data_IF_536551596928
#
_entry.id   IF_536551596928
#
_cell.length_a   1.000
_cell.length_b   1.000
_cell.length_c   1.000
_cell.angle_alpha   90.00
_cell.angle_beta   90.00
_cell.angle_gamma   90.00
#
_symmetry.space_group_name_H-M   'P 1'
#
loop_
_entity.id
_entity.type
_entity.pdbx_description
1 polymer ?
#
# COMPACT_ATOMS: atom_id res chain seq x y z
N UNK A 1 16.79 0.95 16.19
CA UNK A 1 16.45 -0.34 15.70
C UNK A 1 14.96 0.32 15.86
N UNK A 2 13.86 -0.74 15.10
CA UNK A 2 12.96 -0.46 14.59
C UNK A 2 11.59 -1.45 15.61
N UNK A 3 10.81 -0.37 15.92
CA UNK A 3 9.90 -2.00 16.63
C UNK A 3 8.89 -2.77 16.50
N UNK A 4 9.23 -2.68 14.94
CA UNK A 4 8.75 -3.85 14.16
C UNK A 4 9.57 -4.36 12.91
N UNK A 5 9.45 -5.66 12.64
CA UNK A 5 10.39 -5.85 11.33
C UNK A 5 9.96 -5.65 10.35
N UNK A 6 10.64 -5.41 9.16
CA UNK A 6 10.93 -5.22 7.61
C UNK A 6 11.41 -6.44 6.90
N UNK A 7 10.35 -6.50 6.06
CA UNK A 7 10.89 -8.01 5.19
C UNK A 7 11.31 -7.57 3.97
N UNK A 8 12.42 -8.09 3.41
CA UNK A 8 13.37 -7.46 2.39
C UNK A 8 13.68 -8.61 1.77
N UNK A 9 14.03 -8.88 0.84
CA UNK A 9 15.30 -9.90 -0.02
C UNK A 9 15.37 -9.08 -1.26
N UNK A 10 16.98 -9.12 -1.72
CA UNK A 10 17.58 -8.80 -2.62
C UNK A 10 17.10 -9.12 -4.14
N UNK A 11 16.00 -10.71 -4.28
CA UNK A 11 15.90 -10.50 -5.60
C UNK A 11 14.18 -10.10 -6.03
N UNK A 12 13.81 -8.90 -5.06
CA UNK A 12 13.03 -8.32 -5.19
C UNK A 12 13.66 -7.29 -6.39
N UNK A 13 14.78 -6.67 -6.33
CA UNK A 13 15.29 -6.08 -7.40
C UNK A 13 15.67 -6.49 -8.82
N UNK A 14 14.90 -6.64 -9.26
CA UNK A 14 14.63 -7.51 -11.08
C UNK A 14 15.23 -6.29 -11.63
N UNK A 15 16.32 -7.17 -13.06
CA UNK A 15 16.73 -6.20 -14.03
C UNK A 15 15.42 -6.27 -15.14
N UNK A 16 14.54 -5.10 -15.17
CA UNK A 16 13.45 -5.02 -15.76
C UNK A 16 13.95 -4.17 -17.58
N UNK A 17 15.12 -4.04 -17.60
CA UNK A 17 15.51 -2.74 -18.46
C UNK A 17 14.90 -1.49 -18.34
N UNK A 18 14.83 -0.63 -19.92
CA UNK A 18 14.08 0.25 -19.55
C UNK A 18 12.55 0.36 -19.25
N UNK A 19 12.07 -0.72 -18.60
CA UNK A 19 10.41 -0.68 -17.96
C UNK A 19 10.10 0.74 -16.74
N UNK A 20 8.92 0.70 -16.76
CA UNK A 20 8.35 2.36 -16.34
C UNK A 20 8.72 1.69 -14.64
N UNK A 21 7.97 0.07 -14.54
CA UNK A 21 7.95 -0.19 -12.91
C UNK A 21 9.77 -0.27 -12.68
N UNK A 22 9.98 0.30 -11.92
CA UNK A 22 11.45 0.33 -10.84
C UNK A 22 11.93 -0.79 -9.69
N UNK A 23 12.18 -1.91 -10.25
CA UNK A 23 11.90 -2.55 -9.31
C UNK A 23 13.35 -2.58 -8.56
N UNK A 24 14.29 -1.90 -9.06
CA UNK A 24 15.37 -0.92 -8.06
C UNK A 24 14.62 -0.32 -6.72
N UNK A 25 14.03 0.20 -7.21
CA UNK A 25 13.42 1.18 -5.74
C UNK A 25 13.46 0.10 -4.25
N UNK A 26 13.05 -1.29 -4.23
CA UNK A 26 13.27 -2.38 -3.49
C UNK A 26 14.70 -1.95 -2.78
N UNK A 27 15.45 -2.19 -3.19
CA UNK A 27 16.66 -2.16 -3.06
C UNK A 27 17.21 -0.63 -2.36
N UNK A 28 17.12 0.38 -3.12
CA UNK A 28 17.58 1.50 -3.10
C UNK A 28 16.73 1.87 -1.47
N UNK A 29 15.57 1.51 -0.92
CA UNK A 29 14.71 1.77 -0.10
C UNK A 29 15.42 1.05 0.95
N UNK A 30 15.78 -0.33 0.83
CA UNK A 30 16.48 -0.74 2.23
C UNK A 30 17.98 -0.07 2.04
N UNK A 31 18.90 0.13 1.19
CA UNK A 31 19.81 0.82 1.44
C UNK A 31 19.83 2.06 2.18
N UNK A 32 18.81 3.02 1.59
CA UNK A 32 18.38 4.50 2.37
C UNK A 32 18.32 4.35 3.79
N UNK A 33 16.89 3.21 4.10
CA UNK A 33 16.79 3.13 5.30
C UNK A 33 18.08 2.48 6.67
N UNK A 34 19.04 1.93 6.01
CA UNK A 34 20.12 1.26 6.88
C UNK A 34 21.31 2.56 6.57
N UNK A 35 21.60 3.14 5.79
CA UNK A 35 22.38 4.14 5.37
C UNK A 35 22.19 5.72 6.05
N UNK A 36 20.66 5.82 6.42
CA UNK A 36 19.90 6.99 6.88
C UNK A 36 20.36 6.83 8.73
N UNK A 37 20.25 5.47 9.06
CA UNK A 37 20.13 5.02 10.60
C UNK A 37 18.64 5.28 11.02
N UNK A 38 17.84 4.78 9.82
CA UNK A 38 16.40 4.38 10.44
C UNK A 38 15.91 3.49 10.52
N UNK A 39 16.92 1.86 10.15
CA UNK A 39 16.94 0.98 10.64
C UNK A 39 18.03 0.35 10.76
N UNK A 40 18.63 -0.70 11.51
CA UNK A 40 19.80 -1.61 10.91
C UNK A 40 19.53 -3.20 10.87
N UNK A 41 20.59 -3.56 10.45
CA UNK A 41 20.02 -5.45 9.60
C UNK A 41 19.75 -6.20 10.60
N UNK A 42 19.24 -6.02 12.30
CA UNK A 42 18.47 -6.51 12.62
C UNK A 42 17.62 -6.35 12.74
N UNK A 43 17.35 -5.32 12.10
CA UNK A 43 15.30 -4.80 11.98
C UNK A 43 14.51 -5.61 10.50
N UNK A 44 16.05 -6.12 9.77
CA UNK A 44 15.10 -6.84 8.91
C UNK A 44 15.22 -8.35 8.75
N UNK A 45 14.37 -9.16 8.12
CA UNK A 45 14.28 -10.46 8.27
C UNK A 45 13.82 -10.81 6.05
N UNK A 46 14.59 -11.83 6.07
CA UNK A 46 14.96 -11.94 4.61
C UNK A 46 13.55 -13.27 4.53
N UNK A 47 12.34 -13.42 3.86
CA UNK A 47 11.27 -14.26 3.56
C UNK A 47 11.65 -15.71 3.02
N UNK A 48 11.06 -16.86 3.21
CA UNK A 48 11.05 -17.50 2.06
C UNK A 48 10.18 -17.50 1.08
N UNK A 49 10.18 -17.94 -0.35
CA UNK A 49 8.90 -17.96 -1.06
C UNK A 49 7.86 -18.37 -0.88
N UNK A 50 6.36 -18.03 -0.94
CA UNK A 50 5.43 -18.67 -0.78
C UNK A 50 5.14 -20.21 -1.19
N UNK A 51 4.49 -20.78 -0.12
CA UNK A 51 4.25 -22.26 -0.80
C UNK A 51 2.93 -22.29 -2.09
N UNK A 52 3.19 -23.17 -2.80
CA UNK A 52 2.05 -23.35 -4.00
C UNK A 52 0.84 -23.46 -3.72
N UNK A 53 0.83 -24.11 -2.32
CA UNK A 53 -0.87 -24.19 -1.70
C UNK A 53 -0.96 -22.85 -0.85
N UNK A 54 -0.50 -22.03 -0.80
CA UNK A 54 -1.07 -20.86 -0.01
C UNK A 54 -1.45 -19.91 -1.43
N UNK A 55 -0.55 -20.01 -2.52
CA UNK A 55 -0.85 -19.50 -3.65
C UNK A 55 -2.08 -20.12 -4.49
N UNK A 56 -2.11 -20.78 -4.49
CA UNK A 56 -3.80 -22.20 -4.55
C UNK A 56 -4.50 -21.43 -3.75
N UNK A 57 -4.75 -21.50 -3.01
CA UNK A 57 -5.72 -20.15 -1.89
C UNK A 57 -6.99 -19.07 -2.97
N UNK A 58 -5.56 -18.63 -3.85
CA UNK A 58 -6.05 -17.11 -4.36
C UNK A 58 -6.27 -17.37 -6.07
N UNK A 59 -5.45 -17.96 -6.47
CA UNK A 59 -5.20 -18.01 -7.91
C UNK A 59 -5.67 -19.54 -8.09
N UNK A 60 -6.12 -19.86 -9.77
CA UNK A 60 -6.84 -21.11 -9.87
C UNK A 60 -5.38 -21.99 -10.33
N UNK A 61 -5.55 -23.02 -10.67
CA UNK A 61 -4.43 -24.00 -10.78
C UNK A 61 -4.44 -24.36 -11.97
N UNK A 62 -4.80 -23.83 -13.12
CA UNK A 62 -4.63 -23.20 -14.41
C UNK A 62 -3.27 -22.20 -14.69
N UNK A 63 -4.15 -21.15 -13.89
CA UNK A 63 -2.82 -19.79 -13.70
C UNK A 63 -1.66 -20.53 -13.60
N UNK A 64 -1.80 -20.77 -12.47
CA UNK A 64 -0.41 -21.27 -11.09
C UNK A 64 0.63 -21.96 -12.17
N UNK A 65 -0.13 -23.26 -12.87
CA UNK A 65 0.54 -23.92 -13.80
C UNK A 65 0.92 -23.04 -15.18
N UNK A 66 0.42 -22.27 -15.54
CA UNK A 66 1.13 -21.67 -16.63
C UNK A 66 2.16 -20.70 -15.89
N UNK A 67 1.78 -20.26 -14.86
CA UNK A 67 3.11 -19.87 -14.43
C UNK A 67 4.41 -20.62 -14.11
N UNK A 68 4.25 -21.46 -13.81
CA UNK A 68 5.22 -22.47 -13.46
C UNK A 68 6.26 -23.20 -14.85
N UNK A 69 5.14 -23.85 -15.19
CA UNK A 69 5.97 -23.96 -16.88
C UNK A 69 6.15 -23.08 -17.73
N UNK A 70 6.00 -22.10 -17.90
CA UNK A 70 6.41 -20.22 -18.74
C UNK A 70 5.25 -21.31 -20.37
N UNK A 71 4.33 -21.34 -19.87
CA UNK A 71 3.28 -21.77 -20.52
C UNK A 71 1.68 -20.81 -20.54
N UNK A 72 2.14 -19.36 -20.28
CA UNK A 72 1.11 -17.91 -20.95
C UNK A 72 1.24 -18.08 -22.26
N UNK A 73 -0.01 -17.87 -22.64
CA UNK A 73 -0.31 -17.17 -24.37
C UNK A 73 0.33 -15.70 -24.20
N UNK A 74 0.81 -15.36 -25.65
CA UNK A 74 1.25 -14.04 -26.00
C UNK A 74 0.34 -13.11 -25.21
N UNK A 75 -0.93 -12.99 -25.13
CA UNK A 75 -2.16 -12.14 -24.95
C UNK A 75 -2.07 -11.90 -23.59
N UNK A 76 -1.57 -13.29 -22.36
CA UNK A 76 -1.66 -13.04 -21.09
C UNK A 76 -0.29 -12.85 -21.00
N UNK A 77 0.96 -12.70 -21.31
CA UNK A 77 2.08 -11.53 -21.43
C UNK A 77 1.76 -10.20 -21.23
N UNK A 78 1.17 -10.27 -22.61
CA UNK A 78 0.65 -8.57 -22.92
C UNK A 78 -0.08 -8.05 -21.81
N UNK A 79 -0.78 -8.93 -20.80
CA UNK A 79 -1.25 -8.19 -20.37
C UNK A 79 -0.76 -8.11 -18.94
N UNK A 80 0.35 -8.68 -18.54
CA UNK A 80 1.09 -8.56 -17.82
C UNK A 80 1.59 -7.22 -17.41
N UNK A 81 1.58 -6.41 -18.89
CA UNK A 81 2.33 -5.39 -18.99
C UNK A 81 3.73 -5.15 -17.96
N UNK A 82 4.32 -6.28 -17.55
CA UNK A 82 6.03 -6.36 -17.38
C UNK A 82 6.95 -7.38 -18.33
N UNK A 83 7.56 -7.29 -18.38
CA UNK A 83 8.95 -8.31 -19.22
C UNK A 83 8.87 -9.62 -18.26
N UNK A 84 8.12 -10.66 -18.97
CA UNK A 84 7.84 -11.73 -18.30
C UNK A 84 9.25 -12.66 -18.48
N UNK A 85 9.80 -13.25 -17.16
CA UNK A 85 11.00 -14.27 -16.89
C UNK A 85 10.81 -15.29 -16.01
N UNK A 86 11.65 -16.09 -16.05
CA UNK A 86 11.65 -16.88 -14.91
C UNK A 86 11.88 -16.18 -13.18
N UNK A 87 12.73 -15.45 -13.38
CA UNK A 87 13.30 -14.37 -12.03
C UNK A 87 12.15 -14.09 -11.58
N UNK A 88 11.01 -13.18 -12.92
CA UNK A 88 9.96 -12.64 -12.09
C UNK A 88 9.04 -13.33 -11.58
N UNK A 89 8.40 -14.45 -11.84
CA UNK A 89 7.75 -15.84 -11.32
C UNK A 89 8.55 -16.03 -9.48
N UNK A 90 9.74 -16.28 -9.93
CA UNK A 90 10.76 -16.35 -8.17
C UNK A 90 10.17 -15.35 -7.01
N UNK A 91 10.73 -14.31 -7.71
CA UNK A 91 10.53 -12.82 -6.84
C UNK A 91 8.72 -12.55 -6.73
N UNK A 92 8.17 -13.13 -7.56
CA UNK A 92 6.44 -13.14 -6.74
C UNK A 92 6.53 -13.45 -5.96
N UNK A 93 6.88 -15.14 -6.36
CA UNK A 93 6.60 -16.08 -5.14
C UNK A 93 7.29 -15.98 -3.61
N UNK A 94 8.36 -15.31 -3.92
CA UNK A 94 8.90 -15.11 -2.68
C UNK A 94 8.74 -13.25 -2.33
N UNK A 95 8.16 -12.34 -2.98
CA UNK A 95 7.12 -11.33 -2.14
C UNK A 95 6.11 -11.88 -1.75
N UNK A 96 5.23 -12.87 -1.88
CA UNK A 96 3.37 -13.21 -1.23
C UNK A 96 4.81 -13.67 -0.17
N UNK A 97 5.27 -14.78 0.21
CA UNK A 97 6.33 -14.89 1.13
C UNK A 97 6.27 -14.26 2.28
N UNK A 98 6.99 -13.14 1.54
CA UNK A 98 7.32 -11.51 2.40
C UNK A 98 6.07 -11.39 3.13
N UNK A 99 4.97 -11.05 2.51
CA UNK A 99 3.48 -10.27 3.12
C UNK A 99 2.59 -11.57 3.73
N UNK A 100 3.20 -13.22 3.79
CA UNK A 100 2.77 -14.01 4.78
C UNK A 100 3.58 -13.83 5.88
N UNK A 101 4.81 -13.60 6.06
CA UNK A 101 5.89 -13.49 7.14
C UNK A 101 5.63 -11.93 7.65
N UNK A 102 5.10 -10.87 6.47
CA UNK A 102 4.71 -9.33 7.11
C UNK A 102 3.38 -9.68 8.17
N UNK A 103 2.51 -10.41 7.96
CA UNK A 103 1.65 -10.37 8.37
C UNK A 103 1.70 -11.53 9.73
N UNK A 104 2.29 -12.25 9.95
CA UNK A 104 2.80 -13.22 10.79
C UNK A 104 3.14 -12.27 11.98
N UNK A 105 4.43 -11.49 11.99
CA UNK A 105 5.21 -10.57 12.19
C UNK A 105 4.37 -9.43 13.09
N UNK A 106 3.56 -8.90 12.48
CA UNK A 106 2.66 -8.21 12.36
C UNK A 106 1.50 -8.45 13.76
N UNK A 107 0.94 -9.86 13.43
CA UNK A 107 0.59 -10.57 14.51
C UNK A 107 1.12 -10.52 16.25
N UNK A 108 2.22 -10.14 16.22
CA UNK A 108 3.51 -10.30 17.32
C UNK A 108 3.91 -9.60 17.70
N UNK A 109 4.27 -8.86 16.73
CA UNK A 109 4.98 -7.28 17.18
C UNK A 109 4.08 -6.30 17.19
N UNK A 110 2.60 -6.04 16.81
CA UNK A 110 2.05 -5.54 16.60
C UNK A 110 2.17 -4.19 14.63
N UNK A 111 2.85 -4.22 14.45
CA UNK A 111 3.23 -4.15 13.34
C UNK A 111 4.16 -4.81 12.58
N UNK A 112 4.30 -4.86 10.55
CA UNK A 112 5.44 -5.53 10.11
C UNK A 112 5.36 -4.42 8.96
N UNK A 113 6.57 -4.60 8.24
CA UNK A 113 6.54 -4.28 6.23
C UNK A 113 6.76 -5.22 5.34
N UNK A 114 6.42 -5.42 4.76
CA UNK A 114 6.97 -5.89 3.18
C UNK A 114 7.72 -4.80 2.74
N UNK A 115 8.50 -4.95 2.16
CA UNK A 115 9.56 -3.52 1.38
C UNK A 115 8.88 -3.82 -0.13
N UNK A 116 8.85 -5.04 -0.62
CA UNK A 116 8.29 -5.58 -1.60
C UNK A 116 6.53 -5.71 -1.85
N UNK A 117 5.98 -6.45 -2.54
CA UNK A 117 4.63 -6.75 -2.55
C UNK A 117 3.56 -5.48 -2.76
N UNK A 118 2.40 -5.45 -2.02
CA UNK A 118 1.22 -5.02 -2.42
C UNK A 118 0.96 -5.07 -4.26
N UNK A 119 1.01 -6.12 -4.96
CA UNK A 119 0.48 -6.48 -5.98
C UNK A 119 -0.86 -6.48 -6.23
N UNK A 120 -1.87 -5.83 -5.83
CA UNK A 120 -3.37 -5.89 -6.05
C UNK A 120 -4.13 -5.68 -6.82
N UNK A 121 -3.33 -5.81 -8.69
CA UNK A 121 -3.98 -6.09 -9.87
C UNK A 121 -4.42 -7.51 -9.96
N UNK A 122 -3.19 -8.21 -9.61
CA UNK A 122 -3.66 -9.58 -10.02
C UNK A 122 -5.12 -10.26 -9.87
N UNK A 123 -5.40 -10.53 -10.50
CA UNK A 123 -6.73 -11.44 -10.28
C UNK A 123 -6.51 -12.89 -9.63
N UNK A 124 -7.53 -13.44 -9.74
CA UNK A 124 -7.39 -15.07 -9.54
C UNK A 124 -6.97 -16.06 -10.26
N UNK A 125 -7.70 -15.37 -11.76
CA UNK A 125 -7.01 -16.73 -13.20
C UNK A 125 -6.28 -15.78 -14.30
N UNK A 126 -5.74 -14.44 -13.36
CA UNK A 126 -4.62 -13.93 -14.59
C UNK A 126 -3.68 -13.05 -13.67
N UNK A 127 -2.51 -12.55 -14.12
CA UNK A 127 -2.22 -11.03 -13.93
C UNK A 127 -2.77 -9.98 -14.50
N UNK A 128 -2.24 -8.27 -13.96
CA UNK A 128 -2.38 -7.44 -15.43
C UNK A 128 -1.94 -6.50 -14.03
N UNK A 129 -1.39 -5.55 -15.00
CA UNK A 129 -1.08 -4.20 -14.21
C UNK A 129 0.57 -4.59 -13.61
N UNK A 130 1.20 -5.29 -14.08
CA UNK A 130 2.84 -5.70 -13.50
C UNK A 130 2.36 -6.17 -12.19
N UNK A 131 1.12 -7.00 -11.97
CA UNK A 131 0.99 -7.64 -10.69
C UNK A 131 0.52 -9.22 -11.45
N UNK A 132 1.63 -9.61 -11.40
CA UNK A 132 1.71 -11.21 -11.60
C UNK A 132 0.48 -12.67 -10.82
N UNK A 133 0.96 -12.10 -9.03
CA UNK A 133 0.48 -12.70 -8.22
C UNK A 133 -0.12 -12.00 -6.95
N UNK A 134 -1.12 -12.12 -6.39
CA UNK A 134 -1.63 -11.11 -5.48
C UNK A 134 -1.12 -11.75 -3.99
N UNK A 135 0.07 -10.90 -4.09
CA UNK A 135 0.80 -11.20 -2.57
C UNK A 135 -0.02 -11.11 -1.07
N UNK A 136 -0.57 -9.86 -0.96
CA UNK A 136 -1.62 -9.77 -0.20
C UNK A 136 -2.85 -10.14 0.39
N UNK A 137 -3.63 -10.88 -0.72
CA UNK A 137 -4.75 -11.57 -0.62
C UNK A 137 -3.81 -13.70 -0.29
N UNK A 138 -3.06 -13.57 -0.78
CA UNK A 138 -2.42 -15.12 -0.26
C UNK A 138 -2.05 -14.73 1.22
N UNK A 139 -1.16 -13.84 1.59
CA UNK A 139 -1.43 -13.78 3.13
C UNK A 139 -2.26 -13.49 3.88
N UNK A 140 -3.58 -13.38 3.28
CA UNK A 140 -4.84 -12.83 4.31
C UNK A 140 -5.50 -14.45 4.36
N UNK A 141 -5.33 -14.80 3.05
CA UNK A 141 -5.70 -16.66 3.24
C UNK A 141 -5.44 -17.03 3.74
N UNK A 142 -3.74 -17.37 4.46
CA UNK A 142 -2.94 -18.18 4.98
C UNK A 142 -2.88 -18.01 5.75
N UNK A 143 -3.50 -16.74 6.57
CA UNK A 143 -3.73 -16.44 8.16
C UNK A 143 -4.82 -16.26 8.35
N UNK A 144 -5.88 -16.72 7.61
CA UNK A 144 -7.55 -17.34 7.94
C UNK A 144 -7.30 -18.94 7.97
N UNK A 145 -6.55 -19.23 7.13
CA UNK A 145 -6.08 -20.80 7.28
C UNK A 145 -5.72 -21.47 8.29
N UNK A 146 -4.19 -20.74 9.07
CA UNK A 146 -3.91 -20.86 9.94
C UNK A 146 -4.67 -20.66 11.20
N UNK A 147 -6.10 -20.15 11.32
CA UNK A 147 -7.25 -19.53 12.27
C UNK A 147 -6.20 -18.69 12.98
N UNK A 148 -5.56 -18.07 12.46
CA UNK A 148 -4.40 -17.10 13.13
C UNK A 148 -5.33 -15.92 13.40
N UNK A 149 -6.14 -15.52 12.20
CA UNK A 149 -6.94 -14.47 11.87
C UNK A 149 -8.47 -15.07 11.22
N UNK A 150 -10.04 -14.11 11.73
CA UNK A 150 -11.27 -14.77 10.54
C UNK A 150 -11.35 -13.36 10.13
N UNK A 151 -11.05 -12.01 10.57
CA UNK A 151 -11.16 -10.55 9.43
C UNK A 151 -9.93 -10.06 9.65
N UNK A 152 -10.16 -9.47 7.96
CA UNK A 152 -8.72 -8.46 7.67
C UNK A 152 -9.37 -7.21 6.93
N UNK A 153 -8.67 -6.45 6.64
CA UNK A 153 -9.36 -5.29 6.46
C UNK A 153 -7.78 -4.70 5.24
N UNK A 154 -8.11 -4.03 3.73
CA UNK A 154 -7.64 -3.94 3.38
C UNK A 154 -7.76 -2.77 2.78
N UNK A 155 -6.56 -1.21 3.15
CA UNK A 155 -6.44 0.23 2.59
C UNK A 155 -5.52 -0.02 2.04
N UNK A 156 -6.05 0.26 0.56
CA UNK A 156 -5.24 0.32 -0.87
C UNK A 156 -5.50 1.94 -0.88
N UNK A 157 -4.08 2.89 -0.69
CA UNK A 157 -4.36 4.24 -1.27
C UNK A 157 -3.22 4.21 -2.27
N UNK A 158 -3.17 2.94 -3.18
CA UNK A 158 -2.29 3.52 -4.60
C UNK A 158 -3.17 3.43 -5.44
N UNK A 159 -2.20 4.93 -6.08
CA UNK A 159 -3.57 5.91 -7.11
C UNK A 159 -4.49 4.91 -8.16
N UNK A 160 -4.11 3.70 -8.61
CA UNK A 160 -4.40 2.82 -9.07
C UNK A 160 -5.90 2.26 -8.77
N UNK A 161 -6.98 1.68 -8.86
CA UNK A 161 -7.84 0.68 -8.22
C UNK A 161 -7.10 -0.78 -7.79
N UNK A 162 -7.66 -1.32 -6.71
CA UNK A 162 -7.26 -2.49 -6.58
C UNK A 162 -8.05 -3.75 -7.06
N UNK A 163 -8.50 -3.16 -8.30
CA UNK A 163 -9.33 -4.43 -8.94
C UNK A 163 -8.98 -6.16 -8.79
N UNK A 164 -7.86 -6.57 -8.42
CA UNK A 164 -7.74 -7.74 -7.91
C UNK A 164 -8.38 -8.11 -6.55
N UNK A 165 -7.70 -7.29 -5.68
CA UNK A 165 -7.96 -6.99 -4.06
C UNK A 165 -9.72 -7.31 -4.28
N UNK A 166 -10.59 -6.45 -5.11
CA UNK A 166 -11.73 -6.69 -5.10
C UNK A 166 -12.18 -7.45 -5.68
N UNK A 167 -11.98 -8.27 -6.87
CA UNK A 167 -12.21 -9.14 -7.63
C UNK A 167 -11.90 -10.69 -6.68
N UNK A 168 -10.92 -10.93 -5.91
CA UNK A 168 -10.94 -11.28 -4.84
C UNK A 168 -11.65 -12.00 -3.75
N UNK A 169 -12.06 -10.73 -3.41
CA UNK A 169 -12.59 -10.63 -1.74
C UNK A 169 -14.13 -10.13 -2.19
N UNK A 170 -14.70 -10.38 -3.24
CA UNK A 170 -15.92 -10.03 -3.65
C UNK A 170 -17.21 -11.14 -2.97
N UNK A 171 -17.92 -10.75 -2.59
CA UNK A 171 -18.93 -10.92 -1.50
C UNK A 171 -18.31 -11.72 -0.36
N UNK A 172 -17.39 -11.38 0.27
CA UNK A 172 -16.39 -12.01 1.24
C UNK A 172 -16.53 -11.45 2.61
N UNK A 173 -17.07 -11.74 3.27
CA UNK A 173 -17.78 -10.63 4.53
C UNK A 173 -16.93 -10.83 6.03
N UNK A 174 -15.83 -11.18 5.65
CA UNK A 174 -14.63 -11.40 6.50
C UNK A 174 -13.38 -10.44 5.84
N UNK A 175 -13.58 -10.29 4.88
CA UNK A 175 -12.23 -9.14 4.58
C UNK A 175 -13.32 -7.88 3.85
N UNK A 176 -13.20 -6.94 4.73
CA UNK A 176 -13.43 -5.91 4.05
C UNK A 176 -12.16 -4.60 3.17
N UNK A 177 -12.56 -4.10 1.90
CA UNK A 177 -11.71 -4.15 0.83
C UNK A 177 -12.45 -2.23 0.76
N UNK A 178 -11.42 -1.60 0.95
CA UNK A 178 -11.15 0.09 1.23
C UNK A 178 -10.21 0.33 -0.31
N UNK A 179 -10.73 1.07 -1.13
CA UNK A 179 -9.59 1.45 -2.47
C UNK A 179 -10.26 3.06 -2.55
N UNK A 180 -8.99 3.92 -2.47
CA UNK A 180 -9.10 5.24 -2.74
C UNK A 180 -7.87 5.51 -3.54
N UNK A 181 -8.42 5.77 -4.89
CA UNK A 181 -7.88 5.93 -6.51
C UNK A 181 -8.35 6.87 -7.59
N UNK A 182 -8.09 7.43 -8.33
CA UNK A 182 -8.06 8.04 -9.24
C UNK A 182 -9.14 7.42 -10.01
N UNK A 183 -10.22 7.94 -9.87
CA UNK A 183 -11.61 7.74 -11.09
C UNK A 183 -11.28 7.28 -12.92
N UNK A 184 -10.39 8.31 -13.21
CA UNK A 184 -10.24 8.05 -15.11
C UNK A 184 -8.72 7.53 -14.89
N UNK A 185 -8.09 6.39 -14.26
CA UNK A 185 -6.79 5.75 -14.31
C UNK A 185 -7.19 4.44 -14.60
N UNK A 186 -6.22 3.37 -14.72
CA UNK A 186 -6.52 2.27 -14.66
C UNK A 186 -6.17 1.45 -13.09
N UNK A 187 -7.64 0.45 -13.62
CA UNK A 187 -7.82 -0.50 -15.04
C UNK A 187 -9.22 0.39 -15.40
N UNK A 188 -9.78 -0.11 -16.72
CA UNK A 188 -10.69 0.30 -17.28
C UNK A 188 -11.73 0.18 -16.79
N UNK A 189 -12.10 -1.46 -16.19
CA UNK A 189 -13.25 -1.97 -15.37
C UNK A 189 -12.63 -1.96 -14.12
N UNK A 190 -13.38 -1.15 -12.92
CA UNK A 190 -13.17 -1.29 -11.99
C UNK A 190 -14.62 -2.66 -11.00
N UNK A 191 -14.20 -3.51 -10.71
CA UNK A 191 -15.03 -4.11 -9.92
C UNK A 191 -15.42 -4.00 -8.76
N UNK A 192 -16.56 -3.83 -8.07
CA UNK A 192 -16.51 -3.06 -6.85
C UNK A 192 -16.05 -3.87 -5.97
N UNK A 193 -15.24 -2.59 -5.00
CA UNK A 193 -14.85 -2.92 -3.38
C UNK A 193 -15.95 -3.12 -2.41
N UNK A 194 -15.31 -3.16 -1.15
CA UNK A 194 -16.40 -2.95 -0.23
C UNK A 194 -16.84 -1.22 0.01
N UNK A 195 -15.41 -0.35 -0.17
CA UNK A 195 -15.48 0.41 -0.02
C UNK A 195 -14.40 1.60 -1.32
N UNK A 196 -15.48 2.42 -2.56
CA UNK A 196 -14.44 2.34 -3.37
C UNK A 196 -14.68 4.14 -2.95
N UNK A 197 -13.34 5.01 -3.15
CA UNK A 197 -13.30 6.31 -3.13
C UNK A 197 -12.96 6.86 -4.47
N UNK A 198 -13.43 7.20 -5.09
CA UNK A 198 -13.42 7.49 -6.45
C UNK A 198 -12.62 9.21 -6.68
N UNK A 199 -11.61 9.07 -7.40
CA UNK A 199 -10.82 11.05 -6.68
C UNK A 199 -10.92 11.59 -8.37
N UNK A 200 -11.47 12.45 -8.52
CA UNK A 200 -10.79 13.06 -9.52
C UNK A 200 -9.37 13.64 -10.17
N UNK A 201 -9.21 14.15 -11.17
CA UNK A 201 -7.55 14.55 -11.55
C UNK A 201 -7.24 15.30 -10.53
N UNK A 202 -5.69 15.92 -9.97
CA UNK A 202 -5.41 17.06 -9.90
C UNK A 202 -5.73 17.29 -7.56
N UNK A 203 -6.50 15.87 -7.50
CA UNK A 203 -6.64 16.09 -5.93
C UNK A 203 -5.49 16.21 -5.54
N UNK A 204 -5.43 17.56 -4.56
CA UNK A 204 -4.10 17.62 -3.72
C UNK A 204 -4.50 17.58 -2.15
N UNK A 205 -3.75 17.28 -1.34
CA UNK A 205 -3.14 17.11 0.13
C UNK A 205 -4.48 17.53 0.70
N UNK A 206 -4.96 18.59 0.93
CA UNK A 206 -6.21 19.00 1.73
C UNK A 206 -7.63 18.00 1.59
N UNK A 207 -7.95 18.23 0.44
CA UNK A 207 -9.02 17.27 -0.32
C UNK A 207 -8.61 16.00 -0.07
N UNK A 208 -7.71 15.24 -0.42
CA UNK A 208 -7.18 13.92 -0.65
C UNK A 208 -7.48 13.48 1.11
N UNK A 209 -6.74 14.20 2.13
CA UNK A 209 -6.74 13.48 3.91
C UNK A 209 -8.14 13.79 4.06
N UNK A 210 -8.90 14.77 3.82
CA UNK A 210 -10.30 14.94 4.23
C UNK A 210 -11.12 13.89 4.14
N UNK A 211 -11.38 13.41 2.49
CA UNK A 211 -11.87 12.31 2.13
C UNK A 211 -11.76 11.10 2.67
N UNK A 212 -10.35 10.77 3.22
CA UNK A 212 -9.31 9.46 3.80
C UNK A 212 -10.08 9.84 4.74
N UNK A 213 -9.83 10.63 5.94
CA UNK A 213 -10.41 10.42 7.21
C UNK A 213 -11.68 10.01 7.32
N UNK A 214 -12.90 10.94 6.45
CA UNK A 214 -14.16 10.24 6.81
C UNK A 214 -14.47 8.94 5.84
N UNK A 215 -13.80 8.74 5.09
CA UNK A 215 -14.07 7.35 4.80
C UNK A 215 -13.53 6.01 5.81
N UNK A 216 -12.01 6.72 6.25
CA UNK A 216 -12.04 5.58 7.65
C UNK A 216 -12.38 5.31 8.64
N UNK A 217 -13.15 6.76 8.72
CA UNK A 217 -13.82 6.87 9.98
C UNK A 217 -15.25 5.93 9.90
N UNK A 218 -15.73 5.72 8.55
CA UNK A 218 -16.79 5.06 8.48
C UNK A 218 -16.60 3.66 8.36
N UNK A 219 -15.27 3.49 7.71
CA UNK A 219 -15.22 1.55 7.70
C UNK A 219 -14.30 1.06 8.89
N UNK A 220 -14.18 1.86 9.68
CA UNK A 220 -13.64 1.32 11.39
C UNK A 220 -14.95 1.10 11.96
N UNK A 221 -16.21 2.32 11.68
CA UNK A 221 -17.35 2.59 12.18
C UNK A 221 -18.11 0.99 11.98
N UNK A 222 -17.89 0.00 10.63
CA UNK A 222 -18.78 -0.67 9.62
C UNK A 222 -18.11 -1.89 10.09
N UNK A 223 -16.41 -1.71 10.29
CA UNK A 223 -16.25 -3.41 10.30
C UNK A 223 -14.80 -3.07 11.68
N UNK A 224 -14.98 -4.47 12.63
CA UNK A 224 -13.65 -4.85 13.01
C UNK A 224 -12.78 -5.36 12.66
N UNK A 225 -11.63 -5.20 11.93
CA UNK A 225 -10.51 -5.88 11.47
C UNK A 225 -9.59 -6.80 12.48
N UNK A 226 -9.07 -7.72 12.90
CA UNK A 226 -8.62 -8.29 13.35
C UNK A 226 -6.98 -7.98 12.83
N UNK A 227 -7.13 -7.99 11.59
CA UNK A 227 -5.37 -7.34 11.02
C UNK A 227 -5.80 -6.19 10.25
N UNK A 228 -5.15 -5.58 9.85
CA UNK A 228 -4.58 -4.30 8.67
C UNK A 228 -3.54 -4.74 7.68
N UNK A 229 -4.02 -4.79 6.09
CA UNK A 229 -2.97 -4.66 5.08
C UNK A 229 -3.31 -3.31 4.57
N UNK A 230 -2.15 -2.69 4.58
CA UNK A 230 -1.83 -1.10 4.04
C UNK A 230 -1.11 -1.33 2.82
N UNK A 231 -1.81 -1.15 1.56
CA UNK A 231 -1.13 -0.55 0.05
C UNK A 231 -0.82 0.54 0.47
N UNK A 232 0.67 0.93 0.15
CA UNK A 232 0.93 2.32 0.30
C UNK A 232 1.76 2.69 -0.24
N UNK A 233 0.50 2.74 -1.91
CA UNK A 233 1.46 3.25 -3.07
C UNK A 233 1.78 4.61 -2.99
N UNK A 234 2.81 4.92 -3.66
CA UNK A 234 3.74 6.35 -3.86
C UNK A 234 3.25 7.16 -5.15
N UNK A 235 2.58 6.50 -5.82
CA UNK A 235 1.97 6.79 -7.03
C UNK A 235 0.76 8.11 -7.06
N UNK A 236 -0.07 7.86 -5.73
CA UNK A 236 -0.34 9.80 -5.98
C UNK A 236 0.10 10.77 -6.17
N UNK A 237 1.62 10.65 -6.00
CA UNK A 237 2.46 12.01 -6.27
C UNK A 237 2.41 12.28 -7.19
N UNK A 238 1.82 14.04 -7.23
CA UNK A 238 2.28 14.53 -8.19
C UNK A 238 3.45 14.54 -9.18
N UNK A 239 4.02 14.09 -9.22
CA UNK A 239 5.65 14.16 -10.20
C UNK A 239 5.18 12.57 -10.39
N UNK A 240 4.83 11.48 -10.00
CA UNK A 240 4.13 10.54 -10.84
C UNK A 240 3.71 10.23 -12.16
N UNK A 241 4.20 9.09 -13.17
CA UNK A 241 4.35 9.12 -14.18
C UNK A 241 3.19 8.41 -15.08
N UNK A 242 2.31 7.68 -14.13
CA UNK A 242 1.45 6.91 -14.26
C UNK A 242 -0.09 7.35 -13.44
N UNK A 243 0.33 8.09 -12.40
CA UNK A 243 -0.72 8.87 -11.93
C UNK A 243 -0.93 10.40 -11.93
N UNK A 244 -2.60 10.77 -12.24
CA UNK A 244 -2.75 11.91 -11.68
C UNK A 244 -3.40 13.12 -10.93
N UNK A 245 -3.02 12.32 -10.02
CA UNK A 245 -3.05 13.04 -8.12
C UNK A 245 -2.27 14.29 -8.31
N UNK A 246 -2.44 14.75 -7.28
CA UNK A 246 -1.15 16.25 -6.85
C UNK A 246 -1.11 16.21 -5.81
N UNK A 247 -0.48 14.89 -5.27
CA UNK A 247 -0.26 14.74 -3.80
C UNK A 247 1.22 15.19 -3.48
N UNK A 248 1.86 16.00 -2.24
CA UNK A 248 2.95 16.36 -2.35
C UNK A 248 3.61 15.12 -1.35
N UNK A 249 4.83 14.95 -1.41
CA UNK A 249 5.66 13.93 -0.29
C UNK A 249 5.11 14.15 0.78
N UNK A 250 4.82 15.58 1.17
CA UNK A 250 4.39 15.49 2.96
C UNK A 250 2.84 15.71 2.32
N UNK A 251 2.17 15.44 2.25
CA UNK A 251 0.72 14.61 1.48
C UNK A 251 0.96 13.33 2.14
N UNK A 252 0.90 13.11 1.10
CA UNK A 252 1.81 11.29 1.33
C UNK A 252 2.38 11.14 3.04
N UNK A 253 3.01 11.46 3.52
CA UNK A 253 3.53 11.41 4.47
C UNK A 253 2.05 12.03 5.63
N UNK A 254 1.54 12.47 5.27
CA UNK A 254 0.13 12.67 6.46
C UNK A 254 -0.96 11.90 6.51
N UNK A 255 -0.88 10.97 4.84
CA UNK A 255 -1.76 9.85 4.56
C UNK A 255 -1.60 8.70 4.99
N UNK A 256 -0.28 8.85 5.63
CA UNK A 256 0.80 7.45 6.35
C UNK A 256 0.15 7.38 8.02
N UNK A 257 0.43 8.74 8.25
CA UNK A 257 0.51 9.16 9.86
C UNK A 257 -1.17 8.80 9.76
N UNK A 258 -2.21 9.38 9.10
CA UNK A 258 -3.80 8.95 9.07
C UNK A 258 -4.20 7.79 9.30
N UNK A 259 -3.76 6.75 8.34
CA UNK A 259 -4.03 5.05 8.38
C UNK A 259 -3.64 4.77 9.74
N UNK A 260 -2.34 4.73 9.79
CA UNK A 260 -1.48 4.25 10.72
C UNK A 260 -2.17 4.66 12.21
N UNK A 261 -2.10 6.12 12.60
CA UNK A 261 -3.30 6.53 13.63
C UNK A 261 -5.01 5.83 13.78
N UNK A 262 -5.36 5.37 12.57
CA UNK A 262 -6.03 4.57 12.59
C UNK A 262 -6.12 3.20 13.35
N UNK A 263 -5.38 2.45 12.64
CA UNK A 263 -4.82 0.95 13.23
C UNK A 263 -4.36 1.21 14.51
N UNK A 264 -3.57 2.12 15.15
CA UNK A 264 -3.11 2.07 16.41
C UNK A 264 -4.17 2.55 17.27
N UNK A 265 -5.59 3.62 17.39
CA UNK A 265 -6.26 3.91 17.95
C UNK A 265 -7.26 2.56 18.25
N UNK A 266 -7.22 1.81 16.94
CA UNK A 266 -8.01 0.53 17.09
C UNK A 266 -7.44 -0.94 17.77
N UNK A 267 -6.09 -0.68 18.05
CA UNK A 267 -4.92 -1.58 18.11
C UNK A 267 -5.22 -2.92 17.54
N UNK A 268 -4.90 -2.45 16.56
CA UNK A 268 -5.00 -3.34 15.26
C UNK A 268 -3.76 -3.64 14.63
N UNK A 269 -3.33 -4.76 14.32
CA UNK A 269 -2.20 -5.15 13.89
C UNK A 269 -2.11 -4.60 12.29
N UNK A 270 -0.92 -3.74 11.71
CA UNK A 270 -1.07 -3.33 10.86
C UNK A 270 0.27 -3.66 10.17
N UNK A 271 0.52 -4.28 8.71
CA UNK A 271 1.32 -5.10 7.50
C UNK A 271 0.91 -4.03 6.59
N UNK A 272 2.10 -3.27 6.20
CA UNK A 272 2.49 -2.21 5.11
C UNK A 272 3.10 -2.99 3.99
N UNK A 273 2.66 -2.61 2.89
CA UNK A 273 3.09 -2.85 1.37
C UNK A 273 3.24 -1.65 0.07
N UNK A 274 4.73 -1.90 0.02
CA UNK A 274 5.08 -0.44 -0.63
C UNK A 274 4.41 0.00 -2.30
N UNK A 275 3.46 -1.46 -2.80
CA UNK A 275 3.28 -1.05 -4.03
C UNK A 275 4.04 -0.32 -4.88
N UNK A 276 2.60 0.69 -5.70
CA UNK A 276 3.00 1.29 -6.48
C UNK A 276 4.17 2.54 -6.41
N UNK A 277 4.26 3.10 -7.47
CA UNK A 277 5.43 4.51 -7.60
C UNK A 277 6.31 4.47 -8.58
N UNK A 278 6.06 5.42 -9.67
CA UNK A 278 6.66 5.41 -10.54
C UNK A 278 6.94 6.96 -11.07
N UNK A 279 7.65 7.73 -10.25
CA UNK A 279 7.99 9.09 -9.86
C UNK A 279 9.01 8.92 -11.41
N UNK A 280 9.14 10.64 -11.87
CA UNK A 280 10.13 10.85 -13.21
C UNK A 280 11.84 10.16 -12.31
N UNK A 281 11.58 10.79 -10.98
CA UNK A 281 12.75 10.58 -10.42
C UNK A 281 12.45 8.99 -9.98
N UNK A 282 13.74 8.40 -9.05
CA UNK A 282 13.08 6.78 -8.40
C UNK A 282 13.64 7.43 -7.12
N UNK A 283 14.32 8.47 -6.87
CA UNK A 283 14.58 8.15 -5.87
C UNK A 283 13.66 9.46 -4.64
N UNK A 284 12.48 9.91 -5.68
CA UNK A 284 11.22 10.62 -5.22
C UNK A 284 10.32 9.61 -4.79
N UNK A 285 10.41 8.56 -5.32
CA UNK A 285 9.38 7.76 -4.91
C UNK A 285 9.99 6.67 -3.63
N UNK A 286 11.64 6.18 -3.83
CA UNK A 286 12.40 6.02 -2.57
C UNK A 286 12.52 6.85 -1.45
N UNK A 287 12.24 7.71 -1.54
CA UNK A 287 11.97 9.06 -0.59
C UNK A 287 10.53 9.19 0.04
N UNK A 288 9.68 9.03 -0.77
CA UNK A 288 8.09 8.57 -0.23
C UNK A 288 8.21 7.45 0.49
N UNK A 289 8.51 6.39 -0.34
CA UNK A 289 8.72 4.92 0.63
C UNK A 289 9.47 5.13 2.54
N UNK A 290 10.57 5.48 1.71
CA UNK A 290 11.36 5.54 3.31
C UNK A 290 10.48 6.83 4.38
N UNK A 291 9.94 7.75 3.72
CA UNK A 291 9.02 8.37 4.78
C UNK A 291 7.86 7.44 5.11
N UNK A 292 7.28 6.75 4.37
CA UNK A 292 5.89 5.51 4.88
C UNK A 292 6.70 4.60 6.59
N UNK A 293 8.26 4.02 6.05
CA UNK A 293 8.45 3.39 7.21
C UNK A 293 8.84 4.61 8.09
N UNK A 294 9.20 5.37 7.98
CA UNK A 294 9.24 6.94 9.12
C UNK A 294 7.97 7.03 9.98
N UNK A 295 6.99 7.12 9.21
CA UNK A 295 5.77 7.18 10.25
C UNK A 295 5.16 5.85 10.74
N UNK A 296 5.40 4.67 9.92
CA UNK A 296 5.30 3.80 11.20
C UNK A 296 5.75 4.00 12.26
N UNK A 297 7.44 3.66 11.71
CA UNK A 297 8.07 3.59 13.29
C UNK A 297 7.73 5.07 14.59
N UNK A 298 7.41 6.60 13.80
CA UNK A 298 6.84 7.01 15.22
C UNK A 298 5.22 7.19 15.30
N UNK A 299 4.85 6.14 14.84
CA UNK A 299 3.34 5.81 15.05
C UNK A 299 3.32 5.17 16.10
N UNK A 300 4.02 3.33 15.92
CA UNK A 300 4.43 2.47 16.97
C UNK A 300 5.01 2.97 17.95
N UNK A 301 5.80 4.66 18.18
CA UNK A 301 6.67 4.51 19.64
C UNK A 301 5.85 5.00 20.20
N UNK A 302 4.68 5.77 19.62
CA UNK A 302 4.03 6.62 20.68
C UNK A 302 2.61 5.80 21.13
N UNK A 303 2.96 4.47 21.99
CA UNK A 303 2.17 3.83 22.98
C UNK A 303 2.38 4.29 24.34
N UNK A 304 2.09 5.13 24.51
CA UNK A 304 2.06 5.69 26.10
C UNK A 304 1.59 6.77 26.41
N UNK A 305 1.46 8.21 25.69
CA UNK A 305 1.80 9.82 25.50
C UNK A 305 0.06 10.22 25.19
N UNK A 306 -0.77 10.56 25.44
CA UNK A 306 -1.97 11.14 25.85
C UNK A 306 -2.07 12.07 24.17
N UNK A 307 -3.09 11.77 23.77
CA UNK A 307 -4.18 12.96 23.05
C UNK A 307 -2.95 14.29 22.92
N UNK A 308 -2.47 13.99 21.26
CA UNK A 308 -2.32 15.30 20.66
C UNK A 308 -3.28 15.77 19.56
N UNK A 309 -3.71 17.19 20.57
CA UNK A 309 -4.57 17.55 19.26
C UNK A 309 -4.10 18.27 18.10
N UNK A 310 -4.81 17.69 17.08
CA UNK A 310 -4.49 17.99 15.76
C UNK A 310 -5.67 19.37 16.04
N UNK A 311 -5.14 20.43 15.77
CA UNK A 311 -6.13 22.04 16.01
C UNK A 311 -5.64 21.90 14.83
N UNK A 312 -6.13 22.04 13.79
CA UNK A 312 -6.47 22.57 12.43
C UNK A 312 -6.96 24.07 12.33
N UNK A 313 -5.58 25.08 12.24
CA UNK A 313 -5.40 26.31 11.98
C UNK A 313 -5.69 26.59 11.05
N UNK A 314 -6.94 27.24 10.87
CA UNK A 314 -7.66 27.40 9.51
C UNK A 314 -9.11 28.74 9.96
N UNK A 315 -8.72 29.70 10.80
CA UNK A 315 -9.88 30.52 10.62
C UNK A 315 -8.87 31.48 11.53
N UNK A 316 -7.96 32.68 10.50
CA UNK A 316 -8.03 33.87 10.28
C UNK A 316 -8.78 35.02 9.75
N UNK A 317 -9.38 35.52 10.52
CA UNK A 317 -10.64 36.02 10.18
C UNK A 317 -9.87 37.59 9.53
N UNK A 318 -10.30 37.71 8.44
CA UNK A 318 -9.76 39.19 8.13
C UNK A 318 -10.47 40.11 8.52
N UNK A 319 -9.94 40.95 9.44
CA UNK A 319 -10.80 41.61 9.80
C UNK A 319 -10.51 43.29 8.84
N UNK A 320 -11.64 43.78 8.19
CA UNK A 320 -11.87 44.90 7.48
C UNK A 320 -11.09 46.01 8.20
N UNK A 321 -10.74 47.24 7.69
CA UNK A 321 -10.17 48.31 8.19
C UNK A 321 -11.54 49.25 7.89
N UNK A 322 -11.80 49.26 9.52
CA UNK A 322 -12.44 51.03 9.66
C UNK A 322 -12.32 52.06 8.67
N UNK A 323 -12.82 52.60 7.99
CA UNK A 323 -12.83 54.53 7.70
C UNK A 323 -12.71 55.12 8.47
N UNK A 324 -11.76 56.32 8.08
CA UNK A 324 -11.37 57.44 9.16
C UNK A 324 -12.87 58.33 9.48
N UNK A 325 -12.68 58.83 10.10
CA UNK A 325 -14.11 59.66 10.75
C UNK A 325 -13.57 61.51 9.67
N UNK A 326 -14.64 61.41 9.65
CA UNK A 326 -15.08 62.62 8.56
C UNK A 326 -14.90 63.81 9.82
N UNK A 327 -13.85 64.66 9.42
CA UNK A 327 -13.35 66.09 10.21
C UNK A 327 -14.97 67.13 9.43
N UNK A 328 -16.03 67.54 10.74
CA UNK A 328 -16.51 68.90 10.27
C UNK A 328 -16.16 69.69 10.54
N UNK A 329 -15.94 71.04 9.73
CA UNK A 329 -16.13 72.45 9.74
C UNK A 329 -16.56 73.07 8.58
#
# INVERSE_FOLDING_TARGET
MLPFKLIYDHCYDLNLGDHVFPSQKYRLVYERLLHGGIADNSDFLSPQPAKDEDVLRVHTPEYVRKLKTASLSYAEILQLEIPYSQELIEACWLAAGGSILAGQRALQDGWSANVGGGFHHACPDHGEGFCVIHDVAIAIRRLQFDKAIERAMVIDTDVHHGNGTAAIFAGDKNVFTLSIHQLHNYPFVKPPSTMDINLPNGVGDDEYLTILDEHLRKAFSDFSPQIIFYVAGADPYREDQLGGLALTMQGLASRDALVMDYARKNKCPLVITLAGGYARRVEDTVAIHVGTIIAARDAAGKSGSTEAQFTIRGQQSARRPQPPPESHS
#
